data_IF_393889987163
#
_entry.id   IF_393889987163
#
_cell.length_a   1.000
_cell.length_b   1.000
_cell.length_c   1.000
_cell.angle_alpha   90.00
_cell.angle_beta   90.00
_cell.angle_gamma   90.00
#
_symmetry.space_group_name_H-M   'P 1'
#
loop_
_entity.id
_entity.type
_entity.pdbx_description
1 polymer ?
#
# COMPACT_ATOMS: atom_id res chain seq x y z
N UNK A 1 -9.30 -58.35 31.84
CA UNK A 1 -8.64 -59.09 30.72
C UNK A 1 -9.00 -58.23 29.41
N UNK A 2 -7.98 -57.69 28.88
CA UNK A 2 -8.16 -56.95 27.05
C UNK A 2 -9.17 -56.26 26.79
N UNK A 3 -8.38 -54.48 26.46
CA UNK A 3 -8.49 -53.67 26.13
C UNK A 3 -9.10 -53.45 24.63
N UNK A 4 -10.00 -52.46 24.28
CA UNK A 4 -10.97 -52.32 23.08
C UNK A 4 -9.47 -51.21 22.63
N UNK A 5 -9.20 -51.98 21.65
CA UNK A 5 -8.43 -50.59 20.69
C UNK A 5 -9.06 -50.81 19.28
N UNK A 6 -9.76 -49.13 18.90
CA UNK A 6 -9.97 -48.72 17.45
C UNK A 6 -10.05 -47.67 17.65
N UNK A 7 -8.72 -46.64 17.60
CA UNK A 7 -8.75 -46.29 15.86
C UNK A 7 -9.43 -44.94 15.43
N UNK A 8 -8.49 -43.96 16.04
CA UNK A 8 -9.01 -42.22 15.93
C UNK A 8 -8.27 -42.37 14.46
N UNK A 9 -8.91 -42.33 13.16
CA UNK A 9 -8.18 -41.76 11.89
C UNK A 9 -8.82 -40.42 11.85
N UNK A 10 -7.73 -39.49 12.15
CA UNK A 10 -8.21 -38.52 11.44
C UNK A 10 -8.09 -37.97 9.96
N UNK A 11 -8.96 -37.91 9.47
CA UNK A 11 -9.18 -37.32 7.66
C UNK A 11 -8.74 -35.97 8.22
N UNK A 12 -7.47 -35.18 8.11
CA UNK A 12 -6.90 -34.21 7.17
C UNK A 12 -6.53 -34.60 5.80
N UNK A 13 -7.57 -34.28 4.81
CA UNK A 13 -7.18 -34.35 3.47
C UNK A 13 -6.87 -32.54 3.54
N UNK A 14 -6.24 -32.35 2.92
CA UNK A 14 -5.47 -30.96 2.35
C UNK A 14 -6.74 -30.21 1.45
N UNK A 15 -6.78 -28.84 1.97
CA UNK A 15 -7.25 -28.02 1.23
C UNK A 15 -5.75 -27.53 0.50
N UNK A 16 -5.26 -28.21 -0.47
CA UNK A 16 -4.67 -27.26 -1.68
C UNK A 16 -5.40 -27.19 -3.21
N UNK A 17 -5.95 -26.44 -3.39
CA UNK A 17 -7.03 -25.85 -4.50
C UNK A 17 -7.01 -24.05 -4.49
N UNK A 18 -5.98 -23.74 -4.61
CA UNK A 18 -5.88 -22.33 -4.61
C UNK A 18 -4.90 -21.81 -5.43
N UNK A 19 -3.76 -22.28 -5.97
CA UNK A 19 -2.30 -21.40 -6.55
C UNK A 19 -2.52 -21.13 -8.12
N UNK A 20 -2.97 -22.39 -8.48
CA UNK A 20 -2.66 -22.44 -10.26
C UNK A 20 -3.81 -21.85 -10.70
N UNK A 21 -5.39 -21.89 -10.33
CA UNK A 21 -6.51 -21.03 -10.81
C UNK A 21 -6.11 -19.71 -10.97
N UNK A 22 -5.40 -19.31 -10.38
CA UNK A 22 -4.92 -17.50 -10.03
C UNK A 22 -3.96 -16.77 -10.96
N UNK A 23 -2.96 -17.78 -11.36
CA UNK A 23 -2.16 -17.39 -12.00
C UNK A 23 -2.61 -17.59 -13.72
N UNK A 24 -3.48 -18.42 -14.08
CA UNK A 24 -4.02 -18.59 -15.01
C UNK A 24 -5.13 -17.75 -15.15
N UNK A 25 -5.50 -17.40 -14.43
CA UNK A 25 -6.65 -16.20 -14.54
C UNK A 25 -6.11 -14.61 -14.39
N UNK A 26 -4.97 -14.46 -13.92
CA UNK A 26 -4.34 -12.73 -14.09
C UNK A 26 -3.77 -12.89 -15.20
N UNK A 27 -3.14 -14.17 -16.08
CA UNK A 27 -2.14 -14.14 -16.94
C UNK A 27 -3.20 -13.90 -18.17
N UNK A 28 -4.53 -13.96 -18.23
CA UNK A 28 -5.28 -13.97 -18.94
C UNK A 28 -5.87 -12.95 -19.27
N UNK A 29 -6.00 -12.29 -17.80
CA UNK A 29 -6.14 -10.88 -17.54
C UNK A 29 -4.97 -9.61 -18.30
N UNK A 30 -4.00 -9.84 -17.77
CA UNK A 30 -2.64 -9.28 -18.74
C UNK A 30 -2.64 -9.52 -20.17
N UNK A 31 -2.45 -10.53 -20.34
CA UNK A 31 -3.08 -10.44 -21.53
C UNK A 31 -4.07 -9.56 -22.49
N UNK A 32 -5.08 -9.54 -21.78
CA UNK A 32 -6.09 -8.83 -22.56
C UNK A 32 -6.04 -7.56 -22.39
N UNK A 33 -5.56 -6.62 -21.09
CA UNK A 33 -5.24 -5.21 -21.06
C UNK A 33 -4.18 -4.43 -21.09
N UNK A 34 -3.22 -5.69 -20.62
CA UNK A 34 -1.69 -4.55 -20.56
C UNK A 34 -1.23 -4.33 -21.84
N UNK A 35 -0.74 -3.02 -21.75
CA UNK A 35 -0.23 -2.44 -23.25
C UNK A 35 -1.56 -1.89 -23.98
N UNK A 36 -2.41 -1.93 -23.54
CA UNK A 36 -3.82 -1.11 -23.97
C UNK A 36 -3.66 0.05 -23.79
N UNK A 37 -4.37 1.00 -24.50
CA UNK A 37 -5.20 2.14 -23.81
C UNK A 37 -6.16 2.40 -23.70
N UNK A 38 -6.16 3.08 -22.57
CA UNK A 38 -7.52 3.53 -22.06
C UNK A 38 -8.08 5.23 -21.80
N UNK A 39 -9.43 5.64 -22.29
CA UNK A 39 -9.31 6.74 -22.13
C UNK A 39 -10.19 7.16 -20.71
N UNK A 40 -9.53 7.84 -20.05
CA UNK A 40 -10.13 8.30 -18.92
C UNK A 40 -11.13 9.19 -18.70
N UNK A 41 -12.48 9.22 -18.01
CA UNK A 41 -13.30 10.22 -18.16
C UNK A 41 -13.68 10.83 -17.13
N UNK A 42 -12.90 10.31 -15.84
CA UNK A 42 -12.71 11.04 -14.36
C UNK A 42 -11.29 11.93 -14.08
N UNK A 43 -11.35 12.74 -13.46
CA UNK A 43 -9.94 13.11 -13.10
C UNK A 43 -9.17 12.16 -12.53
N UNK A 44 -8.04 11.81 -12.16
CA UNK A 44 -7.31 10.56 -11.45
C UNK A 44 -6.14 10.85 -10.51
N UNK A 45 -6.21 10.70 -9.30
CA UNK A 45 -4.97 11.08 -8.44
C UNK A 45 -3.73 9.95 -8.79
N UNK A 46 -2.61 10.74 -8.51
CA UNK A 46 -1.28 9.58 -8.42
C UNK A 46 -1.44 9.23 -6.46
N UNK A 47 -2.00 7.97 -6.85
CA UNK A 47 -2.18 7.28 -5.27
C UNK A 47 -1.49 5.94 -5.10
N UNK A 48 -0.70 5.51 -4.51
CA UNK A 48 -0.04 4.34 -4.09
C UNK A 48 -1.36 2.86 -3.92
N UNK A 49 -2.29 3.18 -2.99
CA UNK A 49 -3.38 2.33 -3.05
C UNK A 49 -3.64 2.41 -4.33
N UNK A 50 -3.87 3.22 -5.23
CA UNK A 50 -5.33 3.37 -6.30
C UNK A 50 -6.42 4.29 -6.03
N UNK A 51 -7.53 4.46 -7.09
CA UNK A 51 -9.14 4.71 -6.57
C UNK A 51 -9.80 3.17 -6.42
N UNK A 52 -10.09 3.02 -5.24
CA UNK A 52 -10.87 1.91 -5.01
C UNK A 52 -12.17 2.38 -5.84
N UNK A 53 -12.59 1.02 -6.61
CA UNK A 53 -14.04 0.86 -7.67
C UNK A 53 -14.61 -0.52 -6.97
N UNK A 54 -15.83 -0.67 -6.67
CA UNK A 54 -16.76 -1.25 -6.09
C UNK A 54 -17.39 -2.26 -7.38
N UNK A 55 -17.23 -3.46 -7.78
CA UNK A 55 -18.29 -4.10 -9.31
C UNK A 55 -18.43 -5.32 -8.38
N UNK A 56 -19.94 -4.48 -8.42
CA UNK A 56 -20.99 -5.49 -7.76
C UNK A 56 -22.46 -5.73 -8.71
N UNK A 57 -22.86 -6.83 -9.15
CA UNK A 57 -24.50 -6.97 -10.06
C UNK A 57 -24.16 -6.40 -11.69
N UNK A 58 -23.13 -6.38 -11.86
CA UNK A 58 -22.87 -6.11 -13.16
C UNK A 58 -22.04 -4.53 -13.20
N UNK A 59 -22.52 -3.83 -12.28
CA UNK A 59 -22.23 -2.45 -11.88
C UNK A 59 -20.79 -2.14 -11.25
N UNK A 60 -20.02 -1.12 -11.64
CA UNK A 60 -18.87 -0.37 -11.26
C UNK A 60 -19.25 0.67 -10.41
N UNK A 61 -19.04 0.93 -8.84
CA UNK A 61 -19.47 2.36 -7.99
C UNK A 61 -17.79 2.47 -7.67
N UNK A 62 -17.85 3.48 -6.80
CA UNK A 62 -16.89 4.12 -5.94
C UNK A 62 -17.50 4.99 -5.14
N UNK A 63 -16.66 5.06 -3.91
CA UNK A 63 -17.09 6.17 -3.14
C UNK A 63 -16.39 7.29 -3.32
N UNK A 64 -17.41 8.37 -3.61
CA UNK A 64 -17.13 9.38 -4.28
C UNK A 64 -16.82 10.52 -3.05
N UNK A 65 -17.16 10.62 -2.16
CA UNK A 65 -16.89 11.20 -1.23
C UNK A 65 -15.01 10.94 -0.50
N UNK A 66 -14.98 9.66 -0.79
CA UNK A 66 -13.41 8.92 -0.80
C UNK A 66 -12.63 9.68 -1.92
N UNK A 67 -12.57 9.11 -3.30
CA UNK A 67 -12.24 9.93 -4.36
C UNK A 67 -12.15 11.81 -4.11
N UNK A 68 -12.83 12.27 -3.67
CA UNK A 68 -12.72 13.79 -3.57
C UNK A 68 -11.70 13.86 -2.70
N UNK A 69 -11.65 13.21 -2.02
CA UNK A 69 -10.23 13.40 -0.37
C UNK A 69 -9.16 13.41 -1.20
N UNK A 70 -9.08 12.13 -2.02
CA UNK A 70 -7.90 11.79 -2.55
C UNK A 70 -7.45 12.91 -3.44
N UNK A 71 -8.63 13.47 -4.53
CA UNK A 71 -7.93 13.83 -5.63
C UNK A 71 -7.45 16.00 -4.63
N UNK A 72 -8.28 16.18 -3.40
CA UNK A 72 -7.98 17.25 -2.48
C UNK A 72 -6.58 17.26 -1.95
N UNK A 73 -6.11 16.02 -1.75
CA UNK A 73 -4.81 15.98 -1.01
C UNK A 73 -4.02 15.36 -1.81
N UNK A 74 -3.79 14.31 -3.13
CA UNK A 74 -2.86 14.42 -3.93
C UNK A 74 -2.82 14.99 -4.90
N UNK A 75 -3.79 15.55 -5.37
CA UNK A 75 -4.29 16.00 -6.93
C UNK A 75 -4.01 15.09 -7.58
N UNK A 76 -4.40 15.63 -9.35
CA UNK A 76 -4.49 14.87 -10.21
C UNK A 76 -3.52 14.90 -11.09
N UNK A 77 -3.46 13.47 -11.48
CA UNK A 77 -2.12 13.04 -12.22
C UNK A 77 -2.52 12.66 -13.62
N UNK A 78 -3.50 12.49 -13.98
CA UNK A 78 -4.05 12.17 -15.11
C UNK A 78 -5.44 12.68 -15.37
N UNK A 79 -5.89 13.90 -16.33
CA UNK A 79 -7.22 14.54 -16.54
C UNK A 79 -7.95 13.61 -16.80
N UNK A 80 -9.22 14.25 -17.03
CA UNK A 80 -10.28 13.78 -17.89
C UNK A 80 -9.86 13.63 -19.29
N UNK A 81 -10.49 12.93 -20.20
CA UNK A 81 -10.20 12.67 -21.35
C UNK A 81 -8.88 12.60 -21.65
N UNK A 82 -7.90 12.18 -21.06
CA UNK A 82 -6.64 11.55 -20.85
C UNK A 82 -6.39 10.22 -21.58
N UNK A 83 -5.40 9.93 -22.62
CA UNK A 83 -5.28 9.22 -22.94
C UNK A 83 -4.31 8.03 -22.28
N UNK A 84 -4.51 7.03 -21.35
CA UNK A 84 -3.50 6.38 -20.75
C UNK A 84 -3.33 5.36 -21.07
N UNK A 85 -2.08 4.44 -20.78
CA UNK A 85 -1.53 3.59 -21.29
C UNK A 85 -1.87 2.49 -19.72
N UNK A 86 -2.27 1.33 -20.51
CA UNK A 86 -2.04 0.24 -19.07
C UNK A 86 -0.74 -0.63 -18.81
N UNK A 87 -0.19 -0.11 -17.72
CA UNK A 87 1.37 -0.56 -17.31
C UNK A 87 1.56 -1.77 -17.01
N UNK A 88 0.76 -2.37 -16.45
CA UNK A 88 0.47 -3.41 -15.46
C UNK A 88 -1.04 -4.16 -14.98
N UNK A 89 -1.22 -5.16 -15.16
CA UNK A 89 -2.42 -5.78 -14.01
C UNK A 89 -1.86 -6.44 -13.35
N UNK A 90 -2.42 -6.79 -12.16
CA UNK A 90 -1.92 -7.57 -10.84
C UNK A 90 -3.12 -8.36 -10.11
N UNK A 91 -3.81 -9.13 -10.03
CA UNK A 91 -4.55 -9.42 -8.96
C UNK A 91 -3.89 -9.93 -7.52
N UNK A 92 -4.79 -9.27 -6.37
CA UNK A 92 -4.17 -9.21 -5.05
C UNK A 92 -5.10 -9.67 -3.96
N UNK A 93 -5.01 -9.32 -2.78
CA UNK A 93 -6.41 -9.34 -1.62
C UNK A 93 -6.87 -8.38 -2.15
N UNK A 94 -6.64 -7.18 -2.53
CA UNK A 94 -7.52 -6.29 -2.56
C UNK A 94 -8.29 -6.45 -3.98
N UNK A 95 -8.51 -7.02 -5.11
CA UNK A 95 -9.15 -7.52 -5.88
C UNK A 95 -8.15 -6.92 -7.76
N UNK A 96 -8.56 -6.73 -8.42
CA UNK A 96 -8.26 -6.61 -9.21
C UNK A 96 -6.89 -4.93 -9.60
N UNK A 97 -6.04 -5.45 -9.57
CA UNK A 97 -5.18 -4.02 -9.85
C UNK A 97 -4.71 -3.35 -11.33
N UNK A 98 -4.95 -2.17 -11.59
CA UNK A 98 -5.07 -1.90 -12.85
C UNK A 98 -3.57 -0.36 -12.75
N UNK A 99 -2.68 -0.60 -13.20
CA UNK A 99 -1.59 0.69 -13.47
C UNK A 99 -1.69 1.13 -14.70
N UNK A 100 -2.03 2.61 -14.53
CA UNK A 100 -2.22 3.61 -16.01
C UNK A 100 -1.10 4.59 -15.66
N UNK A 101 -0.03 4.34 -16.93
CA UNK A 101 0.80 5.54 -17.12
C UNK A 101 1.61 5.16 -16.12
N UNK A 102 2.05 4.26 -15.41
CA UNK A 102 2.94 3.99 -14.36
C UNK A 102 2.52 3.84 -12.70
N UNK A 103 0.74 3.57 -12.59
CA UNK A 103 0.73 3.01 -11.22
C UNK A 103 0.29 4.02 -10.31
N UNK A 104 0.82 5.50 -10.46
CA UNK A 104 0.46 6.40 -9.16
C UNK A 104 1.41 6.30 -8.28
N UNK A 105 1.30 6.97 -7.25
CA UNK A 105 2.14 7.09 -6.27
C UNK A 105 3.03 6.29 -6.28
N UNK A 106 4.62 6.06 -6.35
CA UNK A 106 5.48 4.98 -5.39
C UNK A 106 5.00 4.64 -4.16
N UNK A 107 4.99 3.44 -3.49
CA UNK A 107 4.40 2.61 -2.34
C UNK A 107 5.09 3.41 -1.09
N UNK A 108 5.19 3.37 -0.11
CA UNK A 108 6.22 3.42 1.25
C UNK A 108 7.59 3.33 1.36
N UNK A 109 7.50 1.85 0.73
CA UNK A 109 8.59 1.24 0.49
C UNK A 109 9.81 2.02 -0.80
N UNK A 110 8.87 3.09 -1.21
CA UNK A 110 9.96 3.71 -2.36
C UNK A 110 11.16 5.01 -1.74
N UNK A 111 12.23 5.24 -2.53
CA UNK A 111 12.97 5.26 -1.64
C UNK A 111 13.80 6.10 -2.73
N UNK A 112 14.48 7.53 -2.01
CA UNK A 112 14.94 8.19 -2.50
C UNK A 112 16.31 7.89 -2.09
N UNK A 113 16.90 7.59 -3.52
CA UNK A 113 18.29 7.16 -3.42
C UNK A 113 18.18 5.76 -2.91
N UNK A 114 17.94 4.81 -2.97
CA UNK A 114 18.04 3.38 -2.45
C UNK A 114 17.94 3.15 -0.44
N UNK A 115 17.74 4.39 0.15
CA UNK A 115 17.78 3.93 1.62
C UNK A 115 15.54 3.77 1.66
N UNK A 116 15.32 2.89 2.27
CA UNK A 116 14.14 2.86 3.40
C UNK A 116 14.04 3.81 4.05
N UNK A 117 13.26 4.83 3.92
CA UNK A 117 12.23 5.63 5.28
C UNK A 117 12.14 4.60 5.87
N UNK A 118 12.62 4.49 7.50
CA UNK A 118 12.33 3.85 8.62
C UNK A 118 11.89 5.23 9.88
N UNK A 119 10.56 5.56 10.37
CA UNK A 119 10.75 6.37 11.82
C UNK A 119 11.79 5.69 13.06
N UNK A 120 12.36 6.87 13.17
CA UNK A 120 13.10 6.53 14.52
C UNK A 120 12.48 5.73 15.62
N UNK A 121 12.89 4.91 16.12
CA UNK A 121 12.71 4.23 17.44
C UNK A 121 13.26 5.14 18.88
N UNK A 122 12.75 5.29 19.83
CA UNK A 122 13.17 6.49 20.79
C UNK A 122 14.33 5.46 21.38
N UNK A 123 15.28 6.22 21.82
CA UNK A 123 16.75 5.63 21.94
C UNK A 123 16.36 5.04 23.46
N UNK A 124 16.99 3.57 23.64
CA UNK A 124 17.00 3.13 25.18
C UNK A 124 17.35 4.10 25.78
N UNK A 125 17.14 3.61 26.85
CA UNK A 125 17.85 4.07 28.30
C UNK A 125 19.17 3.39 28.61
N UNK A 126 20.24 3.58 29.00
CA UNK A 126 21.84 3.08 29.20
C UNK A 126 21.42 2.35 30.33
N UNK A 127 22.48 1.83 30.30
CA UNK A 127 22.55 0.86 31.58
C UNK A 127 23.10 1.76 33.07
N UNK A 128 23.76 2.96 32.28
CA UNK A 128 24.26 3.86 33.79
C UNK A 128 22.69 4.71 34.06
N UNK A 129 21.92 4.90 32.76
CA UNK A 129 20.58 5.80 33.41
C UNK A 129 19.72 4.79 33.97
N UNK A 130 19.47 3.35 34.08
CA UNK A 130 18.68 2.78 34.86
C UNK A 130 19.51 2.17 35.86
N UNK A 131 20.88 2.21 36.20
CA UNK A 131 21.23 2.24 37.27
C UNK A 131 21.29 3.13 38.63
N UNK A 132 21.59 4.81 37.64
CA UNK A 132 21.12 5.92 38.41
C UNK A 132 19.54 6.18 38.79
N UNK A 133 18.62 5.62 38.21
CA UNK A 133 17.18 5.63 38.64
C UNK A 133 17.42 4.67 39.61
N UNK A 134 17.28 3.61 39.43
CA UNK A 134 17.85 2.69 40.67
C UNK A 134 18.56 3.29 42.11
N UNK A 135 19.11 4.01 42.00
CA UNK A 135 20.09 4.54 42.78
C UNK A 135 18.83 5.93 43.75
N UNK A 136 18.60 6.49 42.88
CA UNK A 136 18.02 7.76 43.46
C UNK A 136 16.62 7.28 44.00
N UNK A 137 15.90 5.80 43.56
CA UNK A 137 15.01 5.40 44.06
C UNK A 137 14.81 4.60 45.21
N UNK A 138 15.71 4.09 45.58
CA UNK A 138 16.17 3.45 46.33
C UNK A 138 17.00 3.53 48.02
N UNK A 139 17.65 4.94 47.38
CA UNK A 139 18.20 5.81 48.57
C UNK A 139 17.74 7.22 49.16
N UNK A 140 17.12 7.21 50.09
CA UNK A 140 16.20 8.03 50.84
C UNK A 140 17.23 9.35 50.78
N UNK A 141 18.20 9.68 50.52
CA UNK A 141 19.54 10.48 50.54
C UNK A 141 20.24 10.17 49.26
N UNK A 142 19.68 10.24 48.20
CA UNK A 142 20.34 9.73 46.83
C UNK A 142 21.20 11.61 47.08
N UNK A 143 22.59 11.23 46.64
CA UNK A 143 23.36 12.07 46.32
C UNK A 143 22.88 13.49 45.61
N UNK A 144 23.01 14.88 45.41
CA UNK A 144 22.99 15.78 44.62
C UNK A 144 24.00 15.04 43.34
N UNK A 145 24.79 14.52 43.27
CA UNK A 145 25.83 14.12 42.41
C UNK A 145 24.66 12.75 41.17
N UNK A 146 24.27 11.79 41.91
CA UNK A 146 23.78 10.78 41.36
C UNK A 146 22.68 11.71 40.71
N UNK A 147 21.85 12.79 40.97
CA UNK A 147 20.39 13.41 40.45
C UNK A 147 21.30 14.50 39.35
N UNK A 148 21.97 14.76 39.36
CA UNK A 148 22.77 15.68 38.31
C UNK A 148 23.43 14.82 37.12
N UNK A 149 23.99 13.47 37.48
CA UNK A 149 24.32 12.70 36.64
C UNK A 149 23.04 12.06 35.80
N UNK A 150 21.81 11.50 36.31
CA UNK A 150 20.92 11.07 36.36
C UNK A 150 20.06 12.16 34.97
N UNK A 151 20.11 12.82 35.32
CA UNK A 151 19.49 14.31 34.24
C UNK A 151 20.62 14.67 33.33
N UNK A 152 22.03 14.02 33.03
CA UNK A 152 22.37 14.19 32.36
C UNK A 152 22.23 13.13 31.16
N UNK A 153 22.14 11.94 31.79
CA UNK A 153 22.17 11.01 30.80
C UNK A 153 20.52 10.74 30.34
N UNK A 154 19.70 11.52 30.68
CA UNK A 154 18.39 11.45 30.37
C UNK A 154 18.44 12.82 28.99
N UNK A 155 19.38 13.67 29.66
CA UNK A 155 19.65 14.70 28.09
C UNK A 155 20.17 14.47 27.14
N UNK A 156 21.92 13.50 27.58
CA UNK A 156 22.21 13.06 26.45
C UNK A 156 21.24 11.83 25.65
N UNK A 157 20.76 11.34 25.61
CA UNK A 157 19.56 10.15 25.14
C UNK A 157 18.44 11.04 24.07
N UNK A 158 17.96 12.29 25.19
CA UNK A 158 16.79 13.02 24.52
C UNK A 158 17.43 14.04 23.19
N UNK A 159 18.81 14.41 23.51
CA UNK A 159 19.30 14.89 22.31
C UNK A 159 19.47 13.71 21.35
N UNK A 160 20.12 12.80 21.43
CA UNK A 160 19.76 11.59 20.57
C UNK A 160 18.86 11.45 19.67
N UNK A 161 17.89 11.49 20.23
CA UNK A 161 16.34 11.15 20.13
C UNK A 161 15.99 11.81 19.19
N UNK A 162 16.32 13.33 20.09
CA UNK A 162 16.27 14.47 18.86
C UNK A 162 16.57 14.83 17.49
N UNK A 163 17.90 14.35 17.96
CA UNK A 163 18.64 14.45 16.40
C UNK A 163 18.25 13.48 15.24
N UNK A 164 17.71 12.44 16.02
CA UNK A 164 17.10 10.96 14.92
C UNK A 164 15.99 11.77 14.23
N UNK A 165 15.11 12.10 15.04
CA UNK A 165 13.95 12.45 14.51
C UNK A 165 14.06 13.90 13.63
N UNK A 166 14.81 15.02 13.85
CA UNK A 166 15.28 16.02 13.00
C UNK A 166 15.31 15.82 11.35
N UNK A 167 16.64 14.60 11.58
CA UNK A 167 17.35 14.34 10.61
C UNK A 167 15.88 12.93 9.77
N UNK A 168 15.29 12.58 10.34
CA UNK A 168 14.26 11.64 9.64
C UNK A 168 13.07 12.76 9.06
N UNK A 169 12.53 13.82 9.72
CA UNK A 169 11.63 14.86 9.21
C UNK A 169 12.28 15.49 8.12
N UNK A 170 13.90 15.81 8.35
CA UNK A 170 14.35 16.22 6.66
C UNK A 170 14.27 15.77 5.71
N UNK A 171 14.44 14.11 5.67
CA UNK A 171 14.20 13.34 4.85
C UNK A 171 12.91 12.68 3.82
N UNK A 172 12.26 13.20 4.85
CA UNK A 172 10.98 12.50 5.21
C UNK A 172 10.08 13.67 4.65
N UNK A 173 10.50 15.07 4.28
CA UNK A 173 9.94 16.24 3.94
C UNK A 173 10.69 16.44 2.58
N UNK A 174 12.02 15.89 2.46
CA UNK A 174 12.99 16.24 0.78
C UNK A 174 11.83 15.24 0.45
N UNK A 175 11.93 13.54 0.60
CA UNK A 175 10.95 12.74 -0.34
C UNK A 175 9.67 13.29 -0.67
N UNK A 176 8.55 13.80 0.62
CA UNK A 176 7.34 14.72 -0.08
C UNK A 176 7.67 15.04 -0.90
N UNK A 177 8.38 16.45 -0.98
CA UNK A 177 8.59 17.14 -1.70
C UNK A 177 8.92 16.15 -3.47
N UNK A 178 9.60 15.78 -3.38
CA UNK A 178 9.86 14.35 -4.43
C UNK A 178 8.92 14.12 -4.59
N UNK A 179 8.15 13.74 -4.32
CA UNK A 179 6.71 13.17 -4.76
C UNK A 179 6.02 14.25 -5.50
N UNK A 180 5.65 15.25 -4.69
CA UNK A 180 4.55 16.08 -5.07
C UNK A 180 5.47 16.76 -6.62
N UNK A 181 6.86 16.95 -6.50
CA UNK A 181 7.55 17.40 -7.92
C UNK A 181 6.90 16.93 -9.27
N UNK A 182 6.97 14.84 -9.37
CA UNK A 182 7.06 14.26 -9.68
C UNK A 182 5.97 13.74 -10.29
N UNK A 183 4.43 14.17 -8.97
CA UNK A 183 3.32 13.35 -8.81
C UNK A 183 2.82 13.55 -10.40
N UNK A 184 2.62 14.16 -11.48
CA UNK A 184 1.87 14.25 -12.66
C UNK A 184 2.48 13.53 -13.40
N UNK A 185 3.47 12.68 -13.15
CA UNK A 185 4.38 11.75 -14.35
C UNK A 185 4.13 10.01 -13.73
N UNK A 186 3.56 9.87 -12.85
CA UNK A 186 3.52 8.63 -11.88
C UNK A 186 2.37 8.05 -12.58
N UNK A 187 1.79 8.60 -13.10
CA UNK A 187 0.42 8.46 -13.79
C UNK A 187 -0.97 7.76 -12.45
N UNK A 188 -1.69 6.63 -12.62
CA UNK A 188 -2.41 6.36 -11.46
C UNK A 188 -2.54 4.87 -11.71
N UNK A 189 -3.71 4.25 -10.41
CA UNK A 189 -3.56 3.33 -9.91
C UNK A 189 -5.28 3.51 -10.01
N UNK A 190 -6.07 2.01 -10.55
CA UNK A 190 -7.61 1.59 -10.04
C UNK A 190 -7.65 0.08 -9.57
N UNK A 191 -8.17 0.27 -8.49
CA UNK A 191 -8.29 -1.14 -7.84
C UNK A 191 -9.78 -1.58 -8.20
N UNK A 192 -10.19 -2.62 -8.58
CA UNK A 192 -11.67 -3.28 -9.09
C UNK A 192 -11.70 -4.11 -7.80
N UNK A 193 -12.39 -4.22 -6.71
CA UNK A 193 -12.72 -4.94 -5.84
C UNK A 193 -13.91 -5.81 -6.22
N UNK A 194 -14.12 -7.03 -6.42
CA UNK A 194 -15.37 -7.57 -7.30
C UNK A 194 -16.01 -8.45 -6.24
N UNK A 195 -17.09 -7.71 -5.48
CA UNK A 195 -17.93 -8.90 -4.54
C UNK A 195 -19.16 -9.21 -5.88
N UNK A 196 -19.15 -10.45 -5.63
CA UNK A 196 -20.25 -11.51 -6.19
C UNK A 196 -20.73 -12.62 -5.45
N UNK A 197 -21.90 -12.51 -5.10
CA UNK A 197 -22.05 -13.50 -4.61
C UNK A 197 -23.10 -14.71 -5.71
N UNK A 198 -22.61 -14.39 -6.95
CA UNK A 198 -22.82 -15.09 -7.75
C UNK A 198 -21.66 -15.81 -8.61
N UNK A 199 -20.77 -16.94 -8.53
CA UNK A 199 -19.86 -17.42 -8.65
C UNK A 199 -20.01 -18.30 -10.36
N UNK A 200 -20.15 -17.34 -11.24
CA UNK A 200 -20.65 -17.63 -12.31
C UNK A 200 -21.10 -16.73 -13.67
N UNK A 201 -21.63 -15.84 -13.42
CA UNK A 201 -21.42 -14.49 -14.40
C UNK A 201 -20.88 -13.42 -14.80
N UNK A 202 -20.03 -12.94 -13.51
CA UNK A 202 -19.48 -12.16 -14.06
C UNK A 202 -17.96 -12.00 -14.91
N UNK A 203 -18.11 -11.83 -16.15
CA UNK A 203 -16.56 -11.72 -17.27
C UNK A 203 -16.23 -10.33 -17.04
N UNK A 204 -14.77 -10.49 -17.59
CA UNK A 204 -13.93 -9.62 -17.96
C UNK A 204 -14.83 -8.18 -19.17
N UNK A 205 -15.35 -8.81 -19.58
CA UNK A 205 -16.45 -8.36 -20.83
C UNK A 205 -17.51 -6.96 -19.46
N UNK A 206 -18.05 -7.90 -18.95
CA UNK A 206 -19.03 -7.24 -17.59
C UNK A 206 -18.31 -6.35 -17.07
N UNK A 207 -17.23 -6.63 -16.85
CA UNK A 207 -16.46 -5.59 -15.95
C UNK A 207 -15.93 -4.33 -16.36
N UNK A 208 -15.22 -4.42 -17.82
CA UNK A 208 -15.07 -3.51 -18.84
C UNK A 208 -15.65 -2.90 -19.51
N UNK A 209 -17.37 -3.32 -19.78
CA UNK A 209 -18.43 -2.26 -19.76
C UNK A 209 -18.91 -1.31 -18.79
N UNK A 210 -18.76 -1.70 -17.65
CA UNK A 210 -18.92 -1.36 -16.89
C UNK A 210 -18.35 0.01 -16.30
N UNK A 211 -16.79 -0.60 -15.81
CA UNK A 211 -15.67 0.48 -15.84
C UNK A 211 -15.94 1.70 -17.45
N UNK A 212 -16.47 1.61 -18.17
CA UNK A 212 -16.39 2.23 -19.20
C UNK A 212 -17.05 3.87 -19.28
N UNK A 213 -17.75 3.69 -17.53
CA UNK A 213 -18.65 5.03 -17.28
C UNK A 213 -17.59 6.25 -16.37
N UNK A 214 -15.89 5.53 -16.70
CA UNK A 214 -15.11 5.78 -15.61
C UNK A 214 -13.23 6.01 -16.59
N UNK A 215 -13.55 4.78 -17.14
CA UNK A 215 -12.30 4.62 -17.90
C UNK A 215 -12.78 3.63 -18.51
N UNK A 216 -12.57 3.75 -20.32
CA UNK A 216 -12.84 3.36 -21.48
C UNK A 216 -11.63 2.68 -22.20
N UNK A 217 -11.69 1.49 -21.88
CA UNK A 217 -10.63 0.60 -22.84
C UNK A 217 -10.62 0.59 -24.39
N UNK A 218 -9.60 1.70 -24.88
CA UNK A 218 -9.81 1.88 -26.21
C UNK A 218 -9.30 0.68 -27.29
N UNK A 219 -9.90 0.58 -28.95
CA UNK A 219 -9.62 -0.27 -29.44
C UNK A 219 -8.35 -0.59 -29.42
N UNK A 220 -7.57 -1.63 -29.97
CA UNK A 220 -6.16 -1.92 -29.95
C UNK A 220 -5.61 -1.23 -31.38
N UNK A 221 -4.65 -0.57 -31.03
CA UNK A 221 -3.88 0.25 -32.19
C UNK A 221 -3.66 -1.40 -33.52
N UNK A 222 -3.76 -1.07 -34.58
CA UNK A 222 -3.16 -1.79 -35.65
C UNK A 222 -1.84 -1.62 -35.32
N UNK A 223 -0.97 -3.07 -35.04
CA UNK A 223 0.39 -3.37 -35.04
C UNK A 223 0.83 -2.98 -36.59
N UNK A 224 1.38 -1.28 -36.98
CA UNK A 224 1.77 -1.45 -37.94
C UNK A 224 3.19 -2.08 -38.23
N UNK A 225 3.46 -2.88 -38.94
CA UNK A 225 4.79 -3.38 -39.28
C UNK A 225 5.76 -2.36 -40.19
#
# INVERSE_FOLDING_TARGET
MRKFLVSITAILAAFTVTAQAQDDSELRIKKALEGRHVLVKMDMPAVENGVEMLFDEAEVSFDQAGYNKLVKQYGVSLKKGHRARITDVRISNKGIEIDLDGGGSPGRDWVVGGLRLVEPVPVPKSDRELDLERQVMNESNATSFARTELDYERQQRNTLDERNRQAYERVSGFRTEQIEKNRKEWGSKIVIVVRSNKMGSVTLGHMARSLAKYCELLPREPVTK
#
